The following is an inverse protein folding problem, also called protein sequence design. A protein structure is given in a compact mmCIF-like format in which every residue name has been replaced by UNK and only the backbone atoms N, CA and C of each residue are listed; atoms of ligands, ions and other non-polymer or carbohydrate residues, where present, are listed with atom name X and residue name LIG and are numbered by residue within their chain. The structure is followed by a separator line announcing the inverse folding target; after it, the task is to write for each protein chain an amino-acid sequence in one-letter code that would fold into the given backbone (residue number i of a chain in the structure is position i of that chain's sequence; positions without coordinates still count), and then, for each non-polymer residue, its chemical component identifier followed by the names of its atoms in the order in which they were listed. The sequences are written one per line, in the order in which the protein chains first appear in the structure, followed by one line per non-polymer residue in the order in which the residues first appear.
data_IF_777570021501
#
_entry.id   IF_777570021501
#
_cell.length_a   1.000
_cell.length_b   1.000
_cell.length_c   1.000
_cell.angle_alpha   90.00
_cell.angle_beta   90.00
_cell.angle_gamma   90.00
#
_symmetry.space_group_name_H-M   'P 1'
#
loop_
_entity.id
_entity.type
_entity.pdbx_description
1 polymer ?
#
# COMPACT_ATOMS: atom_id res chain seq x y z
N UNK A 1 6.55 37.77 7.95
CA UNK A 1 4.53 37.28 8.88
C UNK A 1 4.00 37.03 7.77
N UNK A 2 3.80 35.81 7.94
CA UNK A 2 2.77 34.69 7.57
C UNK A 2 3.11 33.62 8.76
N UNK A 3 2.51 33.66 10.36
CA UNK A 3 2.21 32.49 10.79
C UNK A 3 1.50 31.43 10.01
N UNK A 4 2.24 30.60 9.56
CA UNK A 4 1.47 29.54 9.62
C UNK A 4 0.88 28.65 10.87
N UNK A 5 -0.53 28.40 9.95
CA UNK A 5 -1.51 27.96 11.17
C UNK A 5 -1.27 26.37 11.37
N UNK A 6 -0.44 26.35 12.23
CA UNK A 6 -0.59 24.39 12.74
C UNK A 6 -1.71 24.26 13.01
N UNK A 7 -2.12 23.17 12.26
CA UNK A 7 -3.79 22.65 12.36
C UNK A 7 -4.52 22.56 14.10
N UNK A 8 -5.39 23.15 14.45
CA UNK A 8 -5.97 23.23 15.65
C UNK A 8 -5.46 21.68 16.40
N UNK A 9 -6.13 20.48 15.47
CA UNK A 9 -5.88 18.94 15.72
C UNK A 9 -4.28 18.53 16.81
N UNK A 10 -3.18 19.07 16.31
CA UNK A 10 -2.17 19.16 16.77
C UNK A 10 -1.78 19.62 18.42
N UNK A 11 -2.99 20.72 18.84
CA UNK A 11 -2.31 21.10 20.03
C UNK A 11 -3.38 20.85 21.21
N UNK A 12 -3.49 19.48 21.02
CA UNK A 12 -3.88 18.90 22.04
C UNK A 12 -3.12 18.27 23.14
N UNK A 13 -3.10 18.31 24.27
CA UNK A 13 -2.11 17.59 25.11
C UNK A 13 -1.34 16.22 25.05
N UNK A 14 -2.70 15.54 25.04
CA UNK A 14 -2.56 14.05 24.47
C UNK A 14 -1.72 13.53 23.29
N UNK A 15 -1.60 14.77 22.40
CA UNK A 15 -0.39 14.38 21.46
C UNK A 15 0.91 14.53 22.19
N UNK A 16 1.15 15.32 23.01
CA UNK A 16 2.55 15.33 24.19
C UNK A 16 2.52 13.95 25.08
N UNK A 17 2.23 13.54 25.42
CA UNK A 17 1.85 12.38 25.98
C UNK A 17 3.31 11.37 25.95
N UNK A 18 3.99 10.88 26.87
CA UNK A 18 4.83 10.00 26.44
C UNK A 18 3.81 8.55 26.24
N UNK A 19 4.80 8.08 25.04
CA UNK A 19 3.80 6.89 24.17
C UNK A 19 3.67 6.05 25.71
N UNK A 20 3.08 4.92 25.69
CA UNK A 20 2.77 4.39 26.66
C UNK A 20 4.18 2.82 26.54
N UNK A 21 4.32 2.52 28.19
CA UNK A 21 5.75 1.31 28.45
C UNK A 21 5.46 0.37 27.76
N UNK A 22 4.48 0.06 27.00
CA UNK A 22 4.37 -1.22 26.16
C UNK A 22 5.41 -1.35 25.07
N UNK A 23 6.53 -1.79 24.98
CA UNK A 23 7.37 -2.08 23.84
C UNK A 23 6.23 -2.10 22.74
N UNK A 24 6.96 -1.28 21.71
CA UNK A 24 5.99 -1.01 19.90
C UNK A 24 7.07 -1.82 19.04
N UNK A 25 7.06 -3.38 18.46
CA UNK A 25 8.09 -3.15 17.07
C UNK A 25 8.20 -2.39 15.77
N UNK A 26 9.42 -1.74 16.13
CA UNK A 26 9.70 -0.87 15.09
C UNK A 26 9.44 -1.31 13.79
N UNK A 27 8.91 -2.03 12.85
CA UNK A 27 8.46 -2.34 12.49
C UNK A 27 7.19 -1.89 11.60
N UNK A 28 6.04 -1.14 12.59
CA UNK A 28 4.92 -1.06 11.55
C UNK A 28 5.72 0.49 11.74
N UNK A 29 5.46 1.26 10.59
CA UNK A 29 5.59 2.43 10.55
C UNK A 29 4.02 3.21 10.09
N UNK A 30 4.07 4.09 11.02
CA UNK A 30 2.90 4.84 11.13
C UNK A 30 2.25 5.63 9.00
N UNK A 31 0.38 5.01 9.68
CA UNK A 31 -0.14 5.63 8.26
C UNK A 31 -0.43 7.02 8.43
N UNK A 32 -0.38 8.03 7.43
CA UNK A 32 -0.73 8.99 7.34
C UNK A 32 -2.29 9.52 7.71
N UNK A 33 -2.77 10.77 8.07
CA UNK A 33 -4.01 10.73 8.26
C UNK A 33 -4.96 10.50 7.01
N UNK A 34 -5.72 9.88 6.78
CA UNK A 34 -6.88 9.69 5.68
C UNK A 34 -6.75 11.00 4.85
N UNK A 35 -6.87 11.00 3.33
CA UNK A 35 -7.39 12.44 2.96
C UNK A 35 -8.24 12.01 1.85
N UNK A 36 -8.90 12.77 1.44
CA UNK A 36 -10.51 12.00 0.26
C UNK A 36 -9.46 12.53 -1.01
N UNK A 37 -9.84 10.88 -1.67
CA UNK A 37 -9.41 11.03 -2.74
C UNK A 37 -8.17 10.26 -3.05
N UNK A 38 -7.00 10.16 -2.06
CA UNK A 38 -6.34 10.05 -2.04
C UNK A 38 -5.92 8.69 -1.46
N UNK A 39 -4.99 7.70 -1.70
CA UNK A 39 -4.65 6.38 -1.32
C UNK A 39 -2.76 7.43 -0.90
N UNK A 40 -2.60 6.25 0.44
CA UNK A 40 -1.30 6.52 0.77
C UNK A 40 -0.39 5.05 0.18
N UNK A 41 0.98 4.98 0.35
CA UNK A 41 1.91 4.03 0.12
C UNK A 41 3.10 4.23 0.79
N UNK A 42 4.27 3.29 1.06
CA UNK A 42 4.95 2.93 1.44
C UNK A 42 5.51 2.27 -0.08
N UNK A 43 6.40 3.03 -0.93
CA UNK A 43 7.39 2.91 -1.89
C UNK A 43 9.14 2.12 -1.57
N UNK A 44 9.27 1.16 -1.70
CA UNK A 44 10.26 0.57 -2.08
C UNK A 44 11.23 1.92 -2.77
N UNK A 45 12.65 2.09 -2.22
CA UNK A 45 13.67 3.09 -2.61
C UNK A 45 14.53 2.12 -2.34
N UNK A 46 14.91 1.23 -1.21
CA UNK A 46 16.30 0.41 -0.93
C UNK A 46 16.24 -1.08 -0.32
N UNK A 47 16.82 -1.71 -1.04
CA UNK A 47 16.89 -3.21 -0.42
C UNK A 47 17.63 -3.73 -0.24
N UNK A 48 18.35 -4.05 0.94
CA UNK A 48 19.86 -4.33 1.53
C UNK A 48 20.66 -3.28 1.34
N UNK A 49 20.53 -1.97 1.25
CA UNK A 49 21.46 -0.74 1.18
C UNK A 49 21.27 0.05 -0.02
N UNK A 50 20.94 -1.22 -0.95
CA UNK A 50 21.18 -0.96 -2.32
C UNK A 50 19.95 -0.48 -3.10
N UNK A 51 19.56 0.65 -3.72
CA UNK A 51 18.97 1.64 -4.37
C UNK A 51 18.53 0.28 -5.58
N UNK A 52 16.93 0.72 -5.39
CA UNK A 52 16.05 -0.32 -6.54
C UNK A 52 15.53 0.83 -7.24
N UNK A 53 15.92 1.61 -8.27
CA UNK A 53 15.61 2.80 -8.95
C UNK A 53 14.54 2.42 -9.57
N UNK A 54 14.72 0.91 -10.40
CA UNK A 54 13.88 0.55 -11.37
C UNK A 54 12.27 0.32 -10.69
N UNK A 55 12.38 0.15 -9.14
CA UNK A 55 10.78 0.34 -8.58
C UNK A 55 10.45 1.67 -8.48
N UNK A 56 11.40 1.71 -8.18
CA UNK A 56 11.00 3.59 -7.68
C UNK A 56 10.63 4.27 -9.05
N UNK A 57 11.18 4.30 -10.11
CA UNK A 57 11.04 4.50 -12.08
C UNK A 57 9.03 3.99 -12.15
N UNK A 58 9.23 2.60 -11.83
CA UNK A 58 7.87 1.97 -12.02
C UNK A 58 6.66 2.33 -11.30
N UNK A 59 7.22 2.56 -9.80
CA UNK A 59 5.82 3.53 -9.22
C UNK A 59 5.31 4.71 -9.83
N UNK A 60 6.62 5.72 -9.74
CA UNK A 60 6.55 7.13 -10.51
C UNK A 60 5.20 6.91 -11.81
N UNK A 61 5.49 5.87 -12.50
CA UNK A 61 5.16 5.88 -13.65
C UNK A 61 3.89 5.39 -13.91
N UNK A 62 3.44 4.78 -12.53
CA UNK A 62 1.94 4.42 -12.04
C UNK A 62 1.03 5.56 -11.62
N UNK A 63 1.80 6.80 -11.04
CA UNK A 63 0.90 7.52 -10.72
C UNK A 63 1.47 8.18 -9.32
N UNK A 64 2.34 7.15 -8.69
CA UNK A 64 2.89 7.47 -7.08
C UNK A 64 3.49 8.80 -6.97
N UNK A 65 3.22 9.62 -6.12
CA UNK A 65 4.17 10.99 -5.78
C UNK A 65 4.61 10.99 -4.46
N UNK A 66 5.84 11.50 -4.54
CA UNK A 66 6.66 11.52 -3.28
C UNK A 66 5.85 12.39 -2.22
N UNK A 67 5.90 11.67 -1.09
CA UNK A 67 4.75 13.05 -0.24
C UNK A 67 6.13 13.28 0.81
N UNK A 68 5.96 15.15 0.62
CA UNK A 68 6.69 16.35 1.55
C UNK A 68 6.19 16.06 3.17
N UNK A 69 7.47 16.10 3.92
CA UNK A 69 7.12 15.73 5.63
C UNK A 69 6.59 17.41 5.89
N UNK A 70 6.12 18.66 5.34
CA UNK A 70 5.39 19.51 5.78
C UNK A 70 4.09 19.10 5.34
N UNK A 71 3.53 18.34 4.57
CA UNK A 71 2.36 18.08 4.39
C UNK A 71 1.38 17.34 5.96
N UNK A 72 2.28 16.60 6.06
CA UNK A 72 1.98 15.76 7.31
C UNK A 72 3.00 16.18 8.66
N UNK A 73 2.61 16.54 9.23
CA UNK A 73 3.75 16.81 10.61
C UNK A 73 3.51 16.46 11.50
N UNK A 74 2.18 15.62 10.82
CA UNK A 74 1.38 14.35 11.94
C UNK A 74 2.30 13.07 11.98
N UNK A 75 3.20 12.85 11.37
CA UNK A 75 3.83 11.64 11.15
C UNK A 75 5.33 11.94 12.26
N UNK A 76 5.80 12.91 12.15
CA UNK A 76 6.57 13.63 12.79
C UNK A 76 8.40 12.99 12.20
N UNK A 77 7.98 12.38 11.18
CA UNK A 77 9.03 11.32 10.43
C UNK A 77 9.88 12.42 9.54
N UNK A 78 11.44 12.20 8.85
CA UNK A 78 11.99 13.15 8.02
C UNK A 78 12.48 12.18 7.36
N UNK A 79 13.09 12.49 6.18
CA UNK A 79 14.37 12.09 5.18
C UNK A 79 15.26 11.17 5.74
N UNK A 80 15.41 9.85 5.50
CA UNK A 80 16.88 9.33 6.15
C UNK A 80 18.00 9.96 5.71
N UNK A 81 19.18 9.72 6.76
CA UNK A 81 20.18 10.32 6.17
C UNK A 81 20.88 9.71 5.06
N UNK A 82 21.31 10.72 3.98
CA UNK A 82 21.77 10.14 2.82
C UNK A 82 20.74 9.88 1.53
N UNK A 83 19.22 10.09 1.83
CA UNK A 83 18.54 9.94 1.02
C UNK A 83 18.47 10.75 -0.36
N UNK A 84 17.86 10.54 -1.17
CA UNK A 84 17.87 10.87 -2.92
C UNK A 84 16.68 11.78 -2.22
N UNK A 85 15.52 11.59 -1.98
CA UNK A 85 14.32 12.26 -1.44
C UNK A 85 14.37 13.61 -0.34
N UNK A 86 15.46 14.32 -0.02
CA UNK A 86 15.66 15.20 0.53
C UNK A 86 14.02 16.29 0.76
N UNK A 87 13.57 16.24 2.28
CA UNK A 87 12.31 16.62 2.56
C UNK A 87 11.53 15.93 2.62
N UNK A 88 11.19 14.60 1.61
CA UNK A 88 10.04 14.06 1.97
C UNK A 88 10.38 12.99 2.82
N UNK A 89 8.93 12.39 3.37
CA UNK A 89 8.90 11.15 4.38
C UNK A 89 9.82 9.88 3.63
N UNK A 90 10.70 9.60 4.27
CA UNK A 90 11.63 8.25 3.82
C UNK A 90 12.38 7.21 5.37
N UNK A 91 11.84 6.11 5.28
CA UNK A 91 12.15 5.54 7.15
C UNK A 91 13.13 3.78 6.24
N UNK A 92 13.72 3.29 6.67
CA UNK A 92 14.39 2.64 6.02
C UNK A 92 14.62 1.99 4.70
N UNK A 93 14.91 3.48 3.92
CA UNK A 93 14.78 2.66 2.25
C UNK A 93 13.11 2.45 1.92
N UNK A 94 12.24 2.81 2.63
CA UNK A 94 11.09 3.17 2.22
C UNK A 94 10.19 5.03 2.17
N UNK A 95 9.95 4.96 0.74
CA UNK A 95 9.49 6.61 0.82
C UNK A 95 7.71 6.14 0.62
N UNK A 96 7.62 7.15 1.34
CA UNK A 96 5.91 7.46 1.32
C UNK A 96 5.25 8.50 0.22
N UNK A 97 4.71 7.43 -0.60
CA UNK A 97 3.79 8.09 -1.31
C UNK A 97 2.31 8.43 -1.31
N UNK A 98 1.69 9.09 -2.34
CA UNK A 98 0.35 9.30 -2.68
C UNK A 98 -0.32 9.02 -4.01
N UNK A 99 -1.07 8.94 -4.12
CA UNK A 99 -1.73 8.53 -5.61
C UNK A 99 -2.95 8.51 -5.15
N UNK A 100 -3.67 9.36 -6.96
CA UNK A 100 -4.99 9.31 -7.00
C UNK A 100 -5.83 7.59 -7.03
N UNK A 101 -7.11 7.88 -5.81
CA UNK A 101 -7.26 6.59 -5.80
C UNK A 101 -8.05 6.30 -7.08
N UNK A 102 -8.94 6.66 -7.24
CA UNK A 102 -9.79 6.70 -8.94
C UNK A 102 -8.72 5.74 -10.09
N UNK A 103 -7.04 5.93 -10.03
CA UNK A 103 -6.14 5.41 -11.07
C UNK A 103 -5.74 4.10 -10.35
N UNK A 104 -5.63 4.12 -8.96
CA UNK A 104 -5.16 3.48 -8.51
C UNK A 104 -6.22 2.23 -8.25
N UNK A 105 -7.94 2.35 -8.04
CA UNK A 105 -8.99 1.74 -8.40
C UNK A 105 -9.08 0.94 -9.64
N UNK A 106 -8.75 2.01 -10.77
CA UNK A 106 -8.88 1.56 -12.04
C UNK A 106 -7.85 0.05 -12.56
N UNK A 107 -6.63 0.46 -11.79
CA UNK A 107 -5.26 -0.50 -12.18
C UNK A 107 -5.88 -1.78 -11.35
N UNK A 108 -6.14 -1.70 -9.71
CA UNK A 108 -6.58 -2.87 -9.21
C UNK A 108 -7.52 -3.76 -10.15
N UNK A 109 -8.93 -2.80 -10.46
CA UNK A 109 -9.79 -4.02 -11.57
C UNK A 109 -9.37 -4.47 -12.74
N UNK A 110 -8.54 -3.77 -13.14
CA UNK A 110 -7.27 -4.62 -14.70
C UNK A 110 -6.76 -5.62 -14.21
N UNK A 111 -6.49 -5.86 -12.92
CA UNK A 111 -5.60 -6.88 -12.19
C UNK A 111 -6.31 -7.93 -12.36
N UNK A 112 -7.27 -7.47 -11.80
CA UNK A 112 -8.90 -8.38 -11.45
C UNK A 112 -9.17 -9.08 -12.58
N UNK A 113 -9.23 -8.52 -13.66
CA UNK A 113 -10.04 -9.10 -14.41
C UNK A 113 -8.79 -10.06 -15.44
N UNK A 114 -7.46 -9.54 -15.56
CA UNK A 114 -6.14 -10.71 -15.72
C UNK A 114 -6.32 -11.51 -14.98
N UNK A 115 -6.33 -11.61 -13.67
CA UNK A 115 -6.35 -13.13 -12.56
C UNK A 115 -8.05 -13.85 -13.30
N UNK A 116 -9.10 -13.03 -13.38
CA UNK A 116 -9.91 -13.94 -13.76
C UNK A 116 -10.50 -14.34 -14.81
N UNK A 117 -9.24 -14.12 -15.95
CA UNK A 117 -9.21 -14.26 -17.54
C UNK A 117 -8.13 -15.47 -17.67
N UNK A 118 -7.21 -15.63 -16.28
CA UNK A 118 -6.13 -16.69 -16.35
C UNK A 118 -7.38 -17.68 -15.80
N UNK A 119 -8.01 -17.90 -14.53
CA UNK A 119 -8.88 -18.58 -14.10
C UNK A 119 -9.48 -19.42 -15.45
N UNK A 120 -10.58 -18.37 -15.72
CA UNK A 120 -11.54 -19.03 -17.02
C UNK A 120 -10.62 -19.86 -18.14
N UNK A 121 -9.22 -19.13 -18.47
CA UNK A 121 -8.31 -20.23 -19.19
C UNK A 121 -8.23 -21.21 -19.05
N UNK A 122 -7.69 -21.66 -17.70
CA UNK A 122 -7.48 -23.05 -17.27
C UNK A 122 -8.60 -24.11 -16.78
N UNK A 123 -9.95 -23.09 -16.91
CA UNK A 123 -11.30 -24.07 -16.27
C UNK A 123 -11.58 -24.10 -17.98
N UNK A 124 -11.08 -23.57 -19.33
CA UNK A 124 -11.33 -23.96 -20.70
C UNK A 124 -11.11 -25.16 -20.94
N UNK A 125 -9.43 -25.18 -20.91
CA UNK A 125 -8.57 -26.23 -21.16
C UNK A 125 -9.01 -27.07 -20.19
N UNK A 126 -9.05 -27.36 -19.28
CA UNK A 126 -9.89 -28.10 -18.32
C UNK A 126 -10.98 -29.07 -18.92
N UNK A 127 -12.20 -28.52 -19.40
CA UNK A 127 -13.18 -28.54 -20.31
C UNK A 127 -13.01 -29.57 -21.42
N UNK A 128 -12.05 -28.97 -21.99
CA UNK A 128 -11.87 -29.17 -23.41
C UNK A 128 -12.04 -30.45 -24.34
N UNK A 129 -11.35 -31.47 -23.05
CA UNK A 129 -11.33 -33.02 -23.32
C UNK A 129 -12.70 -33.61 -22.73
N UNK A 130 -13.87 -33.14 -22.42
CA UNK A 130 -15.31 -33.33 -21.72
C UNK A 130 -15.98 -34.33 -22.85
N UNK A 131 -15.95 -35.29 -22.29
CA UNK A 131 -16.56 -36.35 -22.99
C UNK A 131 -18.59 -36.43 -22.65
N UNK A 132 -19.24 -36.42 -23.29
CA UNK A 132 -20.55 -36.24 -23.27
C UNK A 132 -21.43 -37.28 -22.29
N UNK A 133 -20.48 -38.42 -22.23
CA UNK A 133 -20.96 -39.69 -21.36
C UNK A 133 -20.38 -39.49 -19.84
N UNK A 134 -19.04 -38.59 -19.85
CA UNK A 134 -18.74 -38.64 -18.71
C UNK A 134 -18.54 -36.96 -18.57
N UNK A 135 -19.36 -36.60 -17.98
CA UNK A 135 -19.15 -34.86 -18.31
C UNK A 135 -18.29 -34.60 -16.89
N UNK A 136 -16.95 -33.56 -16.96
CA UNK A 136 -16.20 -32.95 -16.51
C UNK A 136 -16.92 -31.81 -15.92
N UNK A 137 -17.49 -31.62 -14.54
CA UNK A 137 -18.15 -30.77 -13.92
C UNK A 137 -17.06 -29.54 -13.66
N UNK A 138 -17.92 -28.18 -13.62
CA UNK A 138 -17.26 -26.80 -13.30
C UNK A 138 -17.15 -27.16 -12.14
N UNK A 139 -15.49 -26.75 -11.86
CA UNK A 139 -14.70 -26.89 -10.47
C UNK A 139 -15.39 -25.74 -9.59
N UNK A 140 -16.24 -26.16 -7.92
CA UNK A 140 -17.18 -25.32 -7.17
C UNK A 140 -16.34 -24.79 -6.38
N UNK A 141 -15.63 -23.46 -6.78
CA UNK A 141 -14.61 -22.95 -6.47
C UNK A 141 -15.24 -21.77 -4.61
N UNK A 142 -15.47 -22.53 -3.83
CA UNK A 142 -15.96 -21.97 -2.68
C UNK A 142 -14.78 -21.08 -1.78
N UNK A 143 -14.42 -20.04 -1.86
CA UNK A 143 -13.35 -19.20 -1.05
C UNK A 143 -13.55 -19.15 0.63
N UNK A 144 -15.00 -19.22 0.85
CA UNK A 144 -15.27 -19.81 2.53
C UNK A 144 -14.81 -20.39 2.94
N UNK A 145 -13.40 -20.18 3.82
CA UNK A 145 -12.68 -20.92 4.30
C UNK A 145 -13.94 -21.08 6.01
N UNK A 146 -14.45 -22.01 6.12
CA UNK A 146 -15.48 -22.32 7.41
C UNK A 146 -14.43 -22.59 8.18
N UNK A 147 -13.95 -21.48 9.24
CA UNK A 147 -13.38 -21.66 10.83
C UNK A 147 -12.62 -23.49 10.57
N UNK A 148 -11.34 -23.11 10.26
CA UNK A 148 -10.26 -23.78 10.83
C UNK A 148 -10.35 -23.23 12.21
N UNK A 149 -9.86 -24.05 13.06
CA UNK A 149 -9.49 -23.65 14.27
C UNK A 149 -10.58 -22.54 15.74
N UNK A 150 -11.57 -22.71 15.60
CA UNK A 150 -12.72 -22.24 16.40
C UNK A 150 -12.63 -23.20 17.53
N UNK A 151 -11.72 -23.60 18.40
CA UNK A 151 -11.78 -23.88 19.90
C UNK A 151 -11.39 -22.65 20.64
#
# INVERSE_FOLDING_TARGET
MTEERTPRENETRDASARPSDSWIPASILPDPKPQDGWVFRWVRTKTLGESDNVHVSRMFREGWQPVKAEDHPELMLASDVGSQFEGNIEVGGLLLCKADKARMDARTKHFEQIADNQMHSVDNNFLRENDPRMPLLNPERSTRVSSFGKD
#
